data_IF_465425828312
#
_entry.id   IF_465425828312
#
_cell.length_a   1.000
_cell.length_b   1.000
_cell.length_c   1.000
_cell.angle_alpha   90.00
_cell.angle_beta   90.00
_cell.angle_gamma   90.00
#
_symmetry.space_group_name_H-M   'P 1'
#
loop_
_entity.id
_entity.type
_entity.pdbx_description
1 polymer ?
#
# COMPACT_ATOMS: atom_id res chain seq x y z
N UNK A 1 35.88 -9.70 -14.44
CA UNK A 1 36.00 -8.56 -13.75
C UNK A 1 34.98 -9.28 -12.36
N UNK A 2 35.10 -9.32 -11.37
CA UNK A 2 33.78 -9.41 -10.10
C UNK A 2 33.33 -8.66 -9.63
N UNK A 3 32.04 -8.44 -10.23
CA UNK A 3 31.20 -7.36 -9.95
C UNK A 3 31.32 -6.99 -8.56
N UNK A 4 30.87 -8.18 -7.55
CA UNK A 4 30.16 -8.22 -6.26
C UNK A 4 31.39 -7.68 -5.35
N UNK A 5 32.85 -7.56 -5.62
CA UNK A 5 33.33 -6.73 -4.70
C UNK A 5 33.07 -5.46 -4.97
N UNK A 6 32.42 -5.05 -5.37
CA UNK A 6 32.09 -3.33 -5.93
C UNK A 6 31.18 -3.02 -5.05
N UNK A 7 29.75 -4.12 -4.60
CA UNK A 7 28.96 -3.80 -3.82
C UNK A 7 29.43 -3.27 -2.44
N UNK A 8 28.06 -2.84 -1.87
CA UNK A 8 28.26 -2.31 -0.51
C UNK A 8 27.96 -3.45 0.20
N UNK A 9 28.02 -3.67 1.48
CA UNK A 9 27.61 -4.66 2.46
C UNK A 9 25.83 -5.29 2.52
N UNK A 10 25.57 -3.68 2.41
CA UNK A 10 23.79 -3.78 2.13
C UNK A 10 23.20 -4.47 0.71
N UNK A 11 24.18 -4.09 -0.19
CA UNK A 11 23.47 -4.92 -1.54
C UNK A 11 23.61 -6.56 -1.84
N UNK A 12 24.91 -6.52 -0.95
CA UNK A 12 25.19 -7.89 -0.93
C UNK A 12 24.35 -8.97 -0.11
N UNK A 13 23.56 -8.00 1.04
CA UNK A 13 22.68 -8.93 1.87
C UNK A 13 21.28 -8.83 0.87
N UNK A 14 20.91 -7.46 0.35
CA UNK A 14 19.82 -7.36 -0.10
C UNK A 14 19.61 -8.85 -1.41
N UNK A 15 20.31 -8.73 -2.50
CA UNK A 15 21.06 -9.59 -3.12
C UNK A 15 20.51 -11.10 -3.04
N UNK A 16 20.69 -11.87 -1.76
CA UNK A 16 20.12 -12.63 -1.25
C UNK A 16 18.75 -13.28 -1.34
N UNK A 17 18.08 -11.94 -1.21
CA UNK A 17 16.50 -12.02 -1.60
C UNK A 17 15.96 -12.52 -2.31
N UNK A 18 14.71 -12.59 -2.84
CA UNK A 18 14.14 -12.74 -4.21
C UNK A 18 14.22 -11.61 -4.97
N UNK A 19 14.14 -11.30 -6.00
CA UNK A 19 14.61 -9.59 -6.40
C UNK A 19 13.31 -9.07 -6.66
N UNK A 20 13.08 -8.34 -7.03
CA UNK A 20 12.01 -7.03 -6.44
C UNK A 20 10.94 -7.18 -7.66
N UNK A 21 9.53 -7.70 -7.47
CA UNK A 21 8.68 -7.91 -8.15
C UNK A 21 8.52 -9.65 -8.27
N UNK A 22 9.63 -10.24 -7.89
CA UNK A 22 9.53 -12.14 -7.80
C UNK A 22 8.21 -12.84 -7.53
N UNK A 23 7.27 -11.88 -6.67
CA UNK A 23 6.09 -12.32 -6.31
C UNK A 23 4.86 -12.14 -7.84
N UNK A 24 4.97 -11.44 -8.46
CA UNK A 24 4.06 -11.49 -9.97
C UNK A 24 5.25 -11.81 -11.02
N UNK A 25 4.50 -12.94 -11.43
CA UNK A 25 5.18 -13.98 -12.27
C UNK A 25 4.49 -13.45 -13.37
N UNK A 26 4.96 -14.20 -14.61
CA UNK A 26 4.22 -13.37 -15.86
C UNK A 26 3.19 -14.19 -16.23
N UNK A 27 2.09 -13.28 -16.52
CA UNK A 27 0.93 -13.50 -17.06
C UNK A 27 0.34 -13.95 -18.31
N UNK A 28 0.07 -15.71 -18.40
CA UNK A 28 -0.42 -15.78 -19.42
C UNK A 28 -1.39 -15.00 -20.02
N UNK A 29 -1.58 -14.99 -21.94
CA UNK A 29 -2.37 -14.38 -22.49
C UNK A 29 -3.73 -14.90 -21.73
N UNK A 30 -5.09 -13.69 -21.45
CA UNK A 30 -6.62 -14.34 -21.55
C UNK A 30 -6.60 -14.54 -19.30
N UNK A 31 -5.32 -14.62 -19.09
CA UNK A 31 -5.26 -14.82 -17.66
C UNK A 31 -6.13 -13.75 -16.87
N UNK A 32 -7.13 -14.40 -15.50
CA UNK A 32 -7.87 -13.12 -14.92
C UNK A 32 -7.18 -12.49 -13.77
N UNK A 33 -7.12 -11.08 -13.99
CA UNK A 33 -5.94 -11.00 -13.17
C UNK A 33 -6.62 -10.32 -11.69
N UNK A 34 -6.95 -11.19 -11.00
CA UNK A 34 -7.35 -11.73 -9.43
C UNK A 34 -5.79 -10.92 -8.36
N UNK A 35 -4.95 -11.21 -8.86
CA UNK A 35 -3.62 -10.79 -8.46
C UNK A 35 -3.32 -9.11 -8.55
N UNK A 36 -3.96 -8.24 -9.26
CA UNK A 36 -3.64 -7.18 -9.58
C UNK A 36 -4.00 -6.00 -8.75
N UNK A 37 -3.37 -5.13 -7.92
CA UNK A 37 -3.38 -4.20 -7.51
C UNK A 37 -3.35 -2.69 -7.85
N UNK A 38 -4.08 -2.32 -9.37
CA UNK A 38 -3.92 -1.84 -10.15
C UNK A 38 -5.45 -1.02 -10.18
N UNK A 39 -5.91 0.00 -10.60
CA UNK A 39 -7.53 0.54 -10.39
C UNK A 39 -8.34 -0.25 -11.82
N UNK A 40 -9.59 -0.04 -11.87
CA UNK A 40 -10.24 -0.81 -12.96
C UNK A 40 -10.02 -0.18 -14.01
N UNK A 41 -9.32 -0.21 -15.52
CA UNK A 41 -9.27 0.41 -16.54
C UNK A 41 -10.23 1.32 -16.83
N UNK A 42 -11.37 0.97 -16.99
CA UNK A 42 -12.25 1.89 -17.31
C UNK A 42 -12.81 2.86 -16.63
N UNK A 43 -12.05 3.16 -15.10
CA UNK A 43 -12.05 3.94 -14.23
C UNK A 43 -10.92 5.43 -14.23
N UNK A 44 -10.00 4.94 -15.01
CA UNK A 44 -8.97 5.77 -15.09
C UNK A 44 -9.44 6.94 -16.04
N UNK A 45 -8.87 8.24 -15.79
CA UNK A 45 -9.77 8.71 -16.00
C UNK A 45 -8.75 9.54 -17.61
N UNK A 46 -8.54 8.80 -18.57
CA UNK A 46 -7.77 8.49 -19.53
C UNK A 46 -8.21 10.22 -20.37
N UNK A 47 -9.36 10.26 -20.68
CA UNK A 47 -10.00 11.68 -21.30
C UNK A 47 -9.19 13.39 -20.70
N UNK A 48 -10.20 12.53 -19.36
CA UNK A 48 -9.97 13.96 -18.24
C UNK A 48 -8.14 14.66 -18.23
N UNK A 49 -7.54 13.65 -18.28
CA UNK A 49 -6.05 13.38 -18.04
C UNK A 49 -5.50 14.20 -19.82
N UNK A 50 -5.61 13.67 -20.85
CA UNK A 50 -5.17 14.20 -22.33
C UNK A 50 -5.97 15.78 -22.25
N UNK A 51 -6.95 16.19 -21.81
CA UNK A 51 -7.68 17.31 -21.47
C UNK A 51 -6.89 18.08 -21.05
N UNK A 52 -6.05 18.00 -19.60
CA UNK A 52 -5.87 18.08 -18.49
C UNK A 52 -4.39 18.81 -19.08
N UNK A 53 -3.45 17.47 -19.75
CA UNK A 53 -1.92 17.76 -20.45
C UNK A 53 -1.98 18.84 -21.58
N UNK A 54 -3.16 19.04 -22.72
CA UNK A 54 -3.56 19.79 -23.55
C UNK A 54 -3.53 21.16 -23.05
N UNK A 55 -4.39 21.34 -22.16
CA UNK A 55 -4.73 22.98 -21.36
C UNK A 55 -3.42 23.33 -20.66
N UNK A 56 -2.32 22.09 -19.89
CA UNK A 56 -1.19 22.54 -19.80
C UNK A 56 -0.38 23.40 -20.69
N UNK A 57 -0.95 23.26 -21.53
CA UNK A 57 0.51 22.75 -23.11
C UNK A 57 0.21 24.54 -23.87
N UNK A 58 -1.07 24.20 -24.29
CA UNK A 58 -1.72 25.78 -24.61
C UNK A 58 -1.47 26.69 -23.70
N UNK A 59 -1.59 26.69 -22.25
CA UNK A 59 -1.80 27.70 -21.36
C UNK A 59 0.01 28.11 -21.39
N UNK A 60 0.70 27.19 -20.42
CA UNK A 60 1.91 27.57 -20.36
C UNK A 60 3.13 27.22 -21.47
N UNK A 61 2.87 26.84 -22.63
CA UNK A 61 3.80 25.88 -23.42
C UNK A 61 4.99 25.22 -22.84
N UNK A 62 6.09 25.64 -23.15
CA UNK A 62 7.36 24.78 -23.27
C UNK A 62 7.81 24.24 -21.32
N UNK A 63 6.98 25.29 -20.80
CA UNK A 63 8.05 25.67 -19.43
C UNK A 63 7.34 24.61 -18.38
N UNK A 64 6.47 23.58 -18.56
CA UNK A 64 6.15 22.28 -17.83
C UNK A 64 7.29 21.49 -18.08
N UNK A 65 7.54 21.49 -19.28
CA UNK A 65 8.79 20.67 -19.88
C UNK A 65 10.17 20.67 -19.31
N UNK A 66 10.70 21.76 -19.02
CA UNK A 66 11.89 22.24 -18.19
C UNK A 66 11.76 21.77 -16.42
N UNK A 67 13.44 21.49 -16.13
CA UNK A 67 13.53 21.45 -14.95
C UNK A 67 12.97 22.07 -14.03
N UNK A 68 12.78 23.46 -14.05
CA UNK A 68 12.21 24.45 -12.84
C UNK A 68 10.71 24.46 -13.18
N UNK A 69 10.02 23.52 -13.93
CA UNK A 69 8.61 23.27 -14.13
C UNK A 69 7.54 24.19 -14.02
N UNK A 70 6.29 23.89 -14.28
CA UNK A 70 5.28 24.89 -14.18
C UNK A 70 5.42 25.41 -13.01
N UNK A 71 4.50 26.71 -12.59
CA UNK A 71 4.29 27.73 -11.87
C UNK A 71 3.16 27.17 -11.13
N UNK A 72 2.72 26.08 -11.56
CA UNK A 72 1.17 25.05 -10.78
C UNK A 72 1.61 24.15 -10.13
N UNK A 73 3.33 23.80 -10.29
CA UNK A 73 3.49 22.78 -9.22
C UNK A 73 3.08 22.70 -7.83
N UNK A 74 3.16 24.15 -7.04
CA UNK A 74 3.01 24.86 -5.44
C UNK A 74 1.11 24.62 -5.74
N UNK A 75 0.55 24.53 -6.63
CA UNK A 75 -0.81 24.61 -6.63
C UNK A 75 -1.47 23.01 -6.03
N UNK A 76 -0.34 22.23 -7.01
CA UNK A 76 -0.55 20.79 -7.05
C UNK A 76 -0.73 20.25 -5.23
N UNK A 77 0.60 20.83 -4.25
CA UNK A 77 0.39 21.01 -3.49
C UNK A 77 -0.64 21.62 -2.18
N UNK A 78 -0.81 22.27 -2.75
CA UNK A 78 -2.11 23.49 -2.35
C UNK A 78 -3.35 22.54 -2.27
N UNK A 79 -3.80 22.02 -3.09
CA UNK A 79 -4.65 20.87 -3.80
C UNK A 79 -4.44 19.87 -2.68
N UNK A 80 -3.07 18.92 -2.20
CA UNK A 80 -3.58 17.88 -1.65
C UNK A 80 -3.65 18.11 -0.36
N UNK A 81 -3.14 19.76 -0.03
CA UNK A 81 -3.51 19.86 1.54
C UNK A 81 -4.70 20.03 1.96
N UNK A 82 -5.40 20.77 0.72
CA UNK A 82 -6.73 20.91 1.01
C UNK A 82 -7.74 19.29 1.10
N UNK A 83 -7.18 18.43 0.85
CA UNK A 83 -7.92 17.16 0.75
C UNK A 83 -7.39 16.47 2.35
N UNK A 84 -5.93 17.05 2.32
CA UNK A 84 -5.63 15.96 3.64
C UNK A 84 -7.04 16.79 4.62
N UNK A 85 -6.60 18.20 4.58
CA UNK A 85 -7.28 18.83 5.53
C UNK A 85 -9.39 18.25 5.33
N UNK A 86 -9.81 18.28 4.68
CA UNK A 86 -10.81 17.09 4.70
C UNK A 86 -11.42 16.10 5.16
N UNK A 87 -10.07 15.29 5.26
CA UNK A 87 -9.98 14.35 6.23
C UNK A 87 -9.05 14.88 7.60
N UNK A 88 -9.22 15.58 8.15
CA UNK A 88 -8.76 15.86 9.52
C UNK A 88 -7.49 16.21 9.59
N UNK A 89 -6.71 16.19 8.59
CA UNK A 89 -4.92 16.17 8.79
C UNK A 89 -4.43 17.97 8.27
N UNK A 90 -4.35 18.72 9.24
CA UNK A 90 -4.05 19.95 8.91
C UNK A 90 -2.62 20.07 8.85
N UNK A 91 -1.77 20.15 7.55
CA UNK A 91 -0.44 20.09 7.47
C UNK A 91 0.27 21.69 6.91
N UNK A 92 1.04 22.20 7.34
CA UNK A 92 1.73 23.88 6.92
C UNK A 92 2.48 23.13 5.44
N UNK A 93 2.75 24.03 4.46
CA UNK A 93 3.55 23.63 2.97
C UNK A 93 4.61 23.25 3.60
N UNK A 94 5.78 23.72 4.68
CA UNK A 94 6.88 23.02 5.04
C UNK A 94 6.58 21.35 5.99
N UNK A 95 5.40 21.51 5.75
CA UNK A 95 4.87 19.93 6.08
C UNK A 95 4.42 18.70 5.97
N UNK A 96 4.69 19.08 4.47
CA UNK A 96 4.56 18.50 3.35
C UNK A 96 4.77 18.59 1.76
N UNK A 97 5.72 16.97 1.49
CA UNK A 97 6.48 16.52 0.33
C UNK A 97 6.01 15.40 -0.49
N UNK A 98 5.90 16.43 -2.20
CA UNK A 98 5.31 15.28 -2.81
C UNK A 98 6.70 14.65 -3.35
N UNK A 99 6.11 13.61 -3.92
CA UNK A 99 6.63 12.33 -4.01
C UNK A 99 6.46 11.36 -5.28
N UNK A 100 7.61 11.11 -5.64
CA UNK A 100 6.83 10.13 -7.06
C UNK A 100 6.58 8.74 -6.51
N UNK A 101 5.11 8.57 -6.37
CA UNK A 101 4.12 7.86 -5.57
C UNK A 101 4.67 7.68 -4.06
N UNK A 102 4.10 6.88 -3.23
CA UNK A 102 3.83 5.88 -1.92
C UNK A 102 4.87 5.76 -2.23
N UNK A 103 5.26 4.56 -2.70
CA UNK A 103 7.30 3.20 -2.18
C UNK A 103 8.05 4.81 -2.32
N UNK A 104 8.07 5.85 -2.90
CA UNK A 104 9.00 6.47 -3.06
C UNK A 104 9.57 7.43 -2.27
N UNK A 105 8.21 7.87 -1.00
CA UNK A 105 7.93 8.15 0.04
C UNK A 105 8.48 7.40 1.35
N UNK A 106 8.00 6.11 1.39
CA UNK A 106 8.79 4.88 2.18
C UNK A 106 9.74 4.63 1.86
N UNK A 107 10.83 4.96 0.60
CA UNK A 107 11.93 4.43 0.96
C UNK A 107 12.84 5.66 1.32
N UNK A 108 12.49 7.04 0.95
CA UNK A 108 12.92 8.28 1.87
C UNK A 108 12.71 8.15 3.25
N UNK A 109 12.00 7.93 3.98
CA UNK A 109 11.76 7.53 5.38
C UNK A 109 12.77 6.75 5.81
N UNK A 110 12.70 5.41 5.40
CA UNK A 110 13.88 4.79 5.45
C UNK A 110 14.72 4.61 5.44
N UNK A 111 15.48 5.45 4.45
CA UNK A 111 17.15 5.90 4.27
C UNK A 111 17.04 6.95 5.03
N UNK A 112 16.74 8.08 5.44
CA UNK A 112 17.08 9.00 6.21
C UNK A 112 16.59 8.69 7.90
N UNK A 113 15.99 7.18 8.43
CA UNK A 113 15.49 6.62 9.56
C UNK A 113 15.91 6.00 10.21
N UNK A 114 17.03 4.62 9.20
CA UNK A 114 17.12 3.72 8.97
C UNK A 114 18.80 3.31 8.74
N UNK A 115 19.28 2.63 9.37
CA UNK A 115 20.91 2.37 9.52
C UNK A 115 20.76 0.82 10.27
N UNK A 116 22.00 0.24 9.95
CA UNK A 116 22.21 -1.17 10.61
C UNK A 116 21.95 -1.95 12.05
N UNK A 117 21.58 -0.33 12.66
CA UNK A 117 21.58 -0.92 13.53
C UNK A 117 19.45 -0.58 14.08
N UNK A 118 19.35 0.01 13.43
CA UNK A 118 17.84 0.28 13.83
C UNK A 118 16.99 -0.68 13.60
N UNK A 119 16.01 -0.74 14.18
CA UNK A 119 14.54 -1.55 14.51
C UNK A 119 13.50 -1.20 14.00
N UNK A 120 12.54 -1.91 13.37
CA UNK A 120 11.56 -1.84 12.01
C UNK A 120 10.30 -2.55 12.99
N UNK A 121 9.57 -2.04 13.51
CA UNK A 121 8.23 -2.67 13.54
C UNK A 121 7.17 -2.88 12.31
N UNK A 122 6.73 -3.79 11.77
CA UNK A 122 5.49 -4.41 10.56
C UNK A 122 4.35 -4.46 11.14
N UNK A 123 3.63 -4.91 10.02
CA UNK A 123 2.33 -5.41 10.61
C UNK A 123 2.66 -6.68 9.86
N UNK A 124 2.36 -7.98 10.23
CA UNK A 124 2.19 -9.15 10.14
C UNK A 124 0.54 -9.82 9.68
N UNK A 125 0.34 -10.19 8.57
CA UNK A 125 0.85 -9.45 7.20
C UNK A 125 1.30 -8.42 6.54
N UNK A 126 2.22 -7.87 6.25
CA UNK A 126 2.45 -6.47 5.71
C UNK A 126 2.16 -6.21 4.26
N UNK A 127 2.24 -4.68 3.62
CA UNK A 127 2.73 -4.89 2.08
C UNK A 127 4.15 -5.10 1.63
N UNK A 128 4.34 -6.51 0.97
CA UNK A 128 5.75 -6.62 0.66
C UNK A 128 6.80 -5.91 0.05
N UNK A 129 6.35 -4.96 -0.88
CA UNK A 129 7.42 -3.69 -1.15
C UNK A 129 7.77 -2.71 -0.29
N UNK A 130 7.14 -2.62 0.60
CA UNK A 130 7.59 -1.53 1.84
C UNK A 130 8.43 -2.81 2.88
N UNK A 131 8.42 -3.62 2.95
CA UNK A 131 8.95 -4.89 3.47
C UNK A 131 10.58 -5.23 2.97
N UNK A 132 10.17 -5.31 1.65
CA UNK A 132 11.54 -5.63 0.66
C UNK A 132 12.38 -3.82 0.82
N UNK A 133 11.90 -2.48 0.68
CA UNK A 133 12.40 -1.44 1.14
C UNK A 133 13.39 -1.42 2.50
N UNK A 134 12.90 -1.94 3.65
CA UNK A 134 12.94 -1.67 4.72
C UNK A 134 14.41 -2.90 4.62
N UNK A 135 14.16 -3.79 4.20
CA UNK A 135 15.30 -4.97 4.50
C UNK A 135 16.90 -4.61 3.20
N UNK A 136 16.33 -3.60 2.65
CA UNK A 136 17.51 -3.07 2.06
C UNK A 136 18.50 -1.80 3.13
N UNK A 137 18.11 -1.62 4.29
CA UNK A 137 18.59 -0.60 5.22
C UNK A 137 18.92 -1.46 6.55
N UNK A 138 17.79 -2.46 7.03
CA UNK A 138 18.10 -2.79 8.40
C UNK A 138 17.91 -4.11 7.87
N UNK A 139 18.11 -5.45 8.79
CA UNK A 139 18.10 -6.82 8.86
C UNK A 139 17.14 -6.74 10.26
N UNK A 140 17.02 -6.14 11.35
CA UNK A 140 16.64 -6.07 12.68
C UNK A 140 14.93 -5.41 12.41
N UNK A 141 14.19 -6.15 11.64
CA UNK A 141 12.38 -6.33 11.54
C UNK A 141 12.04 -7.15 12.38
N UNK A 142 11.14 -6.63 13.10
CA UNK A 142 9.92 -7.16 13.89
C UNK A 142 8.56 -7.09 13.40
N UNK A 143 7.91 -8.32 13.55
CA UNK A 143 6.44 -8.32 13.05
C UNK A 143 5.76 -8.64 14.28
N UNK A 144 4.37 -7.27 14.52
CA UNK A 144 3.15 -7.54 15.32
C UNK A 144 1.98 -8.37 14.63
N UNK A 145 1.63 -8.99 14.58
CA UNK A 145 0.42 -9.65 14.17
C UNK A 145 -0.90 -8.81 14.28
N UNK A 146 -1.91 -9.09 12.96
CA UNK A 146 -2.94 -8.30 13.07
C UNK A 146 -4.50 -9.46 12.83
N UNK A 147 -5.41 -8.89 13.15
CA UNK A 147 -6.78 -9.35 12.87
C UNK A 147 -7.68 -8.47 12.20
N UNK A 148 -9.10 -8.75 12.80
CA UNK A 148 -10.17 -8.26 11.65
C UNK A 148 -9.95 -6.92 12.33
N UNK A 149 -9.64 -6.64 13.35
CA UNK A 149 -9.90 -5.19 13.86
C UNK A 149 -8.47 -4.33 13.53
N UNK A 150 -7.09 -4.91 12.99
CA UNK A 150 -5.95 -4.61 12.65
C UNK A 150 -4.84 -4.68 13.58
N UNK A 151 -3.98 -3.80 13.07
CA UNK A 151 -2.84 -4.04 14.10
C UNK A 151 -3.26 -4.50 15.66
N UNK A 152 -2.77 -5.43 16.13
CA UNK A 152 -2.88 -6.05 17.80
C UNK A 152 -1.79 -5.01 19.00
N UNK A 153 -2.16 -3.86 19.16
CA UNK A 153 -1.98 -2.64 19.50
C UNK A 153 -1.31 -3.72 21.12
N UNK A 154 -2.09 -4.19 21.53
CA UNK A 154 -1.74 -5.21 22.98
C UNK A 154 -0.35 -6.12 22.80
N UNK A 155 -0.60 -6.30 21.79
CA UNK A 155 0.71 -7.44 21.46
C UNK A 155 1.82 -6.29 20.89
N UNK A 156 2.12 -5.58 20.54
CA UNK A 156 2.77 -4.52 20.14
C UNK A 156 3.41 -4.14 21.66
N UNK A 157 2.61 -3.59 22.57
CA UNK A 157 3.07 -3.28 23.75
C UNK A 157 3.70 -4.42 24.81
N UNK A 158 3.35 -5.06 24.90
CA UNK A 158 4.17 -6.61 25.20
C UNK A 158 5.03 -6.72 25.13
N UNK A 159 5.82 -6.45 23.28
CA UNK A 159 6.69 -7.02 23.22
C UNK A 159 7.63 -5.58 23.64
N UNK A 160 7.14 -4.26 22.90
CA UNK A 160 7.56 -2.85 24.01
C UNK A 160 8.25 -2.84 25.22
N UNK A 161 7.26 -3.94 26.28
CA UNK A 161 7.52 -3.74 27.56
C UNK A 161 9.34 -4.69 27.78
N UNK A 162 9.06 -5.98 26.76
CA UNK A 162 9.78 -6.65 27.15
C UNK A 162 11.19 -6.84 26.64
N UNK A 163 11.27 -5.70 25.43
CA UNK A 163 12.15 -5.13 24.71
C UNK A 163 13.22 -4.14 25.92
N UNK A 164 11.67 -3.20 26.41
CA UNK A 164 12.52 -2.29 27.60
C UNK A 164 13.30 -2.86 28.75
N UNK A 165 12.48 -3.89 29.50
CA UNK A 165 12.73 -4.96 30.69
C UNK A 165 14.02 -5.32 30.28
N UNK A 166 14.09 -6.07 28.67
CA UNK A 166 15.65 -6.99 28.75
C UNK A 166 16.64 -5.49 27.97
N UNK A 167 16.63 -4.63 28.11
CA UNK A 167 17.44 -3.80 27.63
C UNK A 167 18.00 -3.57 25.72
N UNK A 168 16.92 -4.27 24.87
CA UNK A 168 17.15 -4.75 23.84
C UNK A 168 16.18 -3.13 23.02
N UNK A 169 17.32 -3.10 21.62
CA UNK A 169 16.76 -1.19 21.40
C UNK A 169 15.27 -1.47 20.33
N UNK A 170 14.36 -0.75 20.80
CA UNK A 170 12.77 -0.24 20.37
C UNK A 170 12.94 0.33 18.76
N UNK A 171 11.72 -0.08 18.76
CA UNK A 171 11.68 0.43 17.10
C UNK A 171 12.21 1.90 16.85
N UNK A 172 12.49 2.41 15.88
CA UNK A 172 12.83 3.70 15.66
C UNK A 172 11.64 4.15 15.14
N UNK A 173 10.79 2.89 14.15
CA UNK A 173 9.18 3.37 13.66
C UNK A 173 8.48 1.95 13.56
N UNK A 174 7.36 2.17 13.98
CA UNK A 174 6.46 1.12 13.27
C UNK A 174 5.83 1.46 11.77
N UNK A 175 5.89 0.91 11.19
CA UNK A 175 4.84 0.91 9.58
C UNK A 175 3.63 0.22 9.55
N UNK A 176 2.86 0.45 9.10
CA UNK A 176 0.88 0.24 9.38
C UNK A 176 0.31 0.87 8.52
N UNK A 177 -0.88 0.03 7.54
CA UNK A 177 -1.62 0.45 7.07
C UNK A 177 -2.73 0.06 7.66
N UNK A 178 -3.41 1.20 8.37
CA UNK A 178 -4.44 1.29 9.47
C UNK A 178 -6.11 1.15 8.58
N UNK A 179 -5.94 1.62 7.08
CA UNK A 179 -7.22 1.69 6.59
C UNK A 179 -7.57 0.40 5.51
N UNK A 180 -8.35 -0.51 5.10
CA UNK A 180 -7.95 -1.38 3.84
C UNK A 180 -6.68 -2.03 3.38
N UNK A 181 -5.86 -2.31 4.90
CA UNK A 181 -5.32 -3.36 4.95
C UNK A 181 -4.59 -3.78 4.06
N UNK A 182 -3.43 -3.98 3.06
CA UNK A 182 -3.05 -5.06 2.21
C UNK A 182 -1.16 -5.53 2.79
N UNK A 183 -1.93 -6.64 2.52
CA UNK A 183 -3.27 -7.67 1.93
C UNK A 183 -4.44 -8.23 2.42
N UNK A 184 -4.28 -7.93 3.80
CA UNK A 184 -6.17 -8.10 4.36
C UNK A 184 -7.28 -7.54 4.09
N UNK A 185 -7.39 -6.09 4.32
CA UNK A 185 -8.55 -5.44 3.21
C UNK A 185 -8.95 -5.37 5.09
N UNK A 186 -8.33 -5.37 6.39
CA UNK A 186 -8.93 -5.06 7.10
C UNK A 186 -8.97 -3.59 8.03
N UNK A 187 -9.34 -3.29 8.32
CA UNK A 187 -9.37 -1.95 8.72
C UNK A 187 -9.13 -1.57 10.22
N UNK A 188 -8.38 -0.80 10.72
CA UNK A 188 -8.00 -0.91 12.33
C UNK A 188 -8.86 0.38 13.18
N UNK A 189 -9.21 -0.70 13.89
CA UNK A 189 -10.31 0.03 15.04
C UNK A 189 -9.97 1.63 15.69
N UNK A 190 -10.95 3.01 15.77
CA UNK A 190 -10.35 3.82 16.53
C UNK A 190 -9.65 3.65 17.51
N UNK A 191 -9.90 3.02 18.76
CA UNK A 191 -9.37 2.30 19.89
C UNK A 191 -8.03 2.09 19.59
N UNK A 192 -7.67 1.61 18.50
CA UNK A 192 -6.44 0.59 18.49
C UNK A 192 -5.49 1.87 17.84
N UNK A 193 -6.31 2.44 16.88
CA UNK A 193 -5.52 3.79 16.79
C UNK A 193 -5.00 5.25 17.58
N UNK A 194 -5.80 4.99 18.48
CA UNK A 194 -5.57 6.01 19.41
C UNK A 194 -4.97 5.17 20.27
N UNK A 195 -4.78 4.05 20.99
CA UNK A 195 -4.00 3.16 21.89
C UNK A 195 -1.89 3.22 21.11
N UNK A 196 -2.15 2.84 19.83
CA UNK A 196 -0.99 2.92 18.93
C UNK A 196 -0.61 4.35 18.84
N UNK A 197 -0.81 5.50 18.93
CA UNK A 197 -0.25 6.60 19.02
C UNK A 197 0.09 7.09 20.76
N UNK A 198 -0.54 6.64 21.72
CA UNK A 198 -0.32 6.19 23.25
C UNK A 198 1.16 5.47 23.36
N UNK A 199 1.11 4.58 22.16
CA UNK A 199 2.33 3.50 22.63
C UNK A 199 3.58 4.56 21.62
N UNK A 200 3.33 4.78 20.84
CA UNK A 200 4.28 5.84 20.32
C UNK A 200 4.90 6.79 20.78
N UNK A 201 4.47 7.29 21.77
CA UNK A 201 4.64 8.45 22.67
C UNK A 201 5.04 7.93 23.82
N UNK A 202 4.97 7.06 24.77
CA UNK A 202 5.43 6.13 25.47
C UNK A 202 7.19 5.26 26.11
N UNK A 203 6.71 5.08 24.24
CA UNK A 203 8.36 4.25 24.18
C UNK A 203 8.73 4.81 23.08
N UNK A 204 8.42 6.19 22.32
CA UNK A 204 9.33 7.23 21.64
C UNK A 204 9.91 6.48 20.50
N UNK A 205 8.82 5.94 19.49
CA UNK A 205 8.86 5.85 18.00
C UNK A 205 8.13 6.25 17.39
N UNK A 206 8.31 6.03 16.22
CA UNK A 206 7.56 7.30 15.01
C UNK A 206 6.62 5.78 14.62
N UNK A 207 5.25 6.40 13.92
CA UNK A 207 4.23 5.91 13.18
C UNK A 207 4.22 6.18 11.84
N UNK A 208 4.72 5.27 10.75
CA UNK A 208 4.14 5.26 9.20
C UNK A 208 3.08 4.78 9.03
N UNK A 209 2.31 5.67 8.62
CA UNK A 209 0.93 5.69 7.96
C UNK A 209 0.77 5.69 6.81
N UNK A 210 0.58 4.49 6.26
CA UNK A 210 0.63 4.56 4.97
C UNK A 210 -0.87 4.49 4.33
N UNK A 211 -1.44 5.83 3.91
CA UNK A 211 -2.94 5.87 3.71
C UNK A 211 -2.98 6.15 2.17
N UNK A 212 -2.83 4.62 1.45
CA UNK A 212 -3.27 5.09 0.07
C UNK A 212 -4.70 3.93 -0.44
N UNK A 213 -5.45 3.69 0.59
CA UNK A 213 -6.86 3.28 0.37
C UNK A 213 -7.95 4.16 1.17
N UNK A 214 -6.93 5.14 2.23
CA UNK A 214 -8.43 5.28 2.89
C UNK A 214 -9.55 6.33 2.56
N UNK A 215 -9.26 6.97 0.62
CA UNK A 215 -10.50 7.64 0.44
C UNK A 215 -11.14 6.26 0.06
N UNK A 216 -11.11 4.89 -0.21
CA UNK A 216 -11.81 3.86 -0.82
C UNK A 216 -12.86 3.23 0.26
N UNK A 217 -13.57 3.75 1.08
CA UNK A 217 -14.56 3.29 2.12
C UNK A 217 -15.84 3.51 1.25
N UNK A 218 -16.43 2.24 1.69
CA UNK A 218 -17.93 1.77 0.88
C UNK A 218 -18.55 2.65 1.70
N UNK A 219 -18.43 2.80 3.07
CA UNK A 219 -19.00 3.70 4.04
C UNK A 219 -18.48 5.16 4.30
N UNK A 220 -18.48 5.26 5.16
CA UNK A 220 -17.51 6.70 6.12
C UNK A 220 -16.11 6.13 6.13
N UNK A 221 -15.74 7.50 6.06
CA UNK A 221 -13.94 7.34 5.67
C UNK A 221 -13.35 7.14 7.21
N UNK A 222 -12.54 5.97 7.16
CA UNK A 222 -11.71 6.34 9.03
C UNK A 222 -11.07 7.07 9.05
N UNK A 223 -10.96 7.23 10.74
CA UNK A 223 -10.39 8.68 10.79
C UNK A 223 -8.41 8.03 10.68
N UNK A 224 -7.93 9.05 10.19
CA UNK A 224 -6.61 9.06 10.09
C UNK A 224 -6.14 9.34 11.55
N UNK A 225 -4.51 7.97 11.78
CA UNK A 225 -3.53 8.04 12.63
C UNK A 225 -2.94 9.43 12.83
N UNK A 226 -2.80 10.10 11.62
CA UNK A 226 -2.19 11.27 11.50
C UNK A 226 -3.54 12.48 12.04
N UNK A 227 -4.15 12.13 11.71
CA UNK A 227 -5.60 13.35 12.06
C UNK A 227 -5.46 13.56 13.74
N UNK A 228 -5.70 12.18 14.43
CA UNK A 228 -5.68 12.40 15.72
C UNK A 228 -4.36 12.96 16.48
N UNK A 229 -3.01 13.10 15.53
CA UNK A 229 -1.96 12.94 16.17
C UNK A 229 -1.61 14.64 16.57
N UNK A 230 -1.19 15.34 17.80
CA UNK A 230 -0.47 16.25 17.98
C UNK A 230 1.02 16.42 18.75
N UNK A 231 1.43 15.47 18.51
CA UNK A 231 2.83 15.39 19.02
C UNK A 231 3.97 15.29 18.38
N UNK A 232 3.42 15.56 17.13
CA UNK A 232 4.38 15.03 15.86
C UNK A 232 5.20 13.65 15.62
N UNK A 233 4.21 12.59 16.25
CA UNK A 233 4.45 11.03 15.69
C UNK A 233 3.93 10.00 14.70
N UNK A 234 3.32 11.11 13.74
CA UNK A 234 3.00 10.79 12.47
C UNK A 234 3.94 11.18 11.21
N UNK A 235 4.01 10.03 10.83
CA UNK A 235 4.86 10.20 9.21
C UNK A 235 3.64 9.91 8.01
N UNK A 236 3.09 10.41 7.79
CA UNK A 236 1.57 9.60 6.68
C UNK A 236 2.01 10.12 5.45
N UNK A 237 2.02 8.76 5.07
CA UNK A 237 2.51 8.57 3.10
C UNK A 237 0.84 8.41 2.43
N UNK A 238 0.99 9.27 1.54
CA UNK A 238 -0.92 9.17 0.82
C UNK A 238 0.24 8.98 -0.83
N UNK A 239 -1.19 8.60 -1.73
CA UNK A 239 -0.87 8.48 -3.28
C UNK A 239 -1.77 8.74 -4.05
N UNK A 240 -2.42 9.43 -5.00
CA UNK A 240 -3.07 9.38 -6.24
C UNK A 240 -3.47 8.36 -6.70
N UNK A 241 -2.59 7.33 -6.69
CA UNK A 241 -2.31 5.48 -7.79
C UNK A 241 -3.38 5.16 -7.86
N UNK A 242 -4.61 5.35 -6.26
CA UNK A 242 -5.86 4.58 -6.15
C UNK A 242 -6.99 5.02 -6.43
N UNK A 243 -7.33 6.59 -6.67
CA UNK A 243 -7.82 7.23 -6.87
C UNK A 243 -8.05 7.77 -8.22
N UNK A 244 -6.84 8.64 -8.67
CA UNK A 244 -6.86 8.81 -10.02
C UNK A 244 -6.05 7.76 -11.37
N UNK A 245 -4.76 7.64 -11.06
CA UNK A 245 -3.81 6.77 -11.87
C UNK A 245 -2.28 6.88 -11.63
N UNK A 246 -1.73 5.18 -11.43
CA UNK A 246 -0.74 4.83 -10.79
C UNK A 246 0.21 5.37 -11.74
N UNK A 247 0.27 5.40 -13.04
CA UNK A 247 1.17 5.93 -14.03
C UNK A 247 1.75 7.71 -13.84
N UNK A 248 0.47 8.29 -13.31
CA UNK A 248 1.14 9.41 -12.59
C UNK A 248 2.50 9.91 -11.59
N UNK A 249 2.30 8.77 -10.86
CA UNK A 249 3.49 8.91 -9.93
C UNK A 249 3.72 9.94 -8.90
N UNK A 250 2.03 10.19 -8.72
CA UNK A 250 1.77 11.07 -7.69
C UNK A 250 1.61 10.69 -5.83
N UNK A 251 2.57 10.98 -5.24
CA UNK A 251 2.32 10.85 -3.80
C UNK A 251 2.48 11.53 -3.02
N UNK A 252 2.95 11.54 -1.70
CA UNK A 252 3.42 12.64 -0.58
C UNK A 252 3.88 11.96 0.52
N UNK A 253 4.35 12.89 1.75
CA UNK A 253 4.75 12.51 2.52
C UNK A 253 3.76 13.58 3.22
N UNK A 254 3.37 13.81 4.70
CA UNK A 254 2.86 14.67 5.93
C UNK A 254 3.67 14.46 7.53
N UNK A 255 4.59 15.08 7.41
CA UNK A 255 4.88 15.31 8.90
C UNK A 255 5.61 16.33 9.16
N UNK A 256 6.60 16.30 10.33
CA UNK A 256 7.07 17.51 11.25
C UNK A 256 7.98 17.78 10.72
N UNK A 257 7.92 19.39 10.03
CA UNK A 257 8.88 20.44 9.45
C UNK A 257 10.25 19.80 8.86
N UNK A 258 10.80 19.41 10.36
CA UNK A 258 12.70 18.82 10.62
C UNK A 258 12.34 17.56 9.44
N UNK A 259 11.61 16.70 9.75
CA UNK A 259 12.04 15.48 8.69
C UNK A 259 11.52 16.06 7.48
N UNK A 260 10.66 16.50 7.10
CA UNK A 260 10.15 16.95 5.46
C UNK A 260 11.69 17.29 5.13
N UNK A 261 11.85 18.89 5.58
CA UNK A 261 13.42 18.83 4.98
C UNK A 261 14.57 17.78 4.88
N UNK A 262 14.56 17.22 5.74
CA UNK A 262 15.67 16.00 6.14
C UNK A 262 15.49 14.91 4.28
N UNK A 263 14.11 14.77 4.21
CA UNK A 263 13.53 13.86 3.27
C UNK A 263 13.93 14.88 1.95
N UNK A 264 13.76 16.11 1.82
CA UNK A 264 14.08 16.88 0.77
C UNK A 264 15.40 17.35 0.20
N UNK A 265 16.07 16.98 1.44
CA UNK A 265 17.54 16.87 1.38
C UNK A 265 18.36 15.32 0.37
N UNK A 266 17.89 14.37 0.58
CA UNK A 266 17.88 12.95 0.07
C UNK A 266 17.09 12.89 -1.03
N UNK A 267 15.96 13.91 -1.28
CA UNK A 267 14.79 13.61 -2.51
C UNK A 267 16.10 14.29 -3.97
N UNK A 268 16.19 15.38 -3.36
CA UNK A 268 17.17 15.97 -4.64
C UNK A 268 16.06 16.60 -5.29
N UNK A 269 15.82 16.83 -6.69
CA UNK A 269 15.74 17.47 -8.01
C UNK A 269 15.15 15.90 -8.74
N UNK A 270 14.86 14.87 -7.79
CA UNK A 270 14.13 13.63 -8.70
C UNK A 270 12.70 13.69 -8.82
N UNK A 271 12.11 14.79 -8.70
CA UNK A 271 10.63 15.56 -9.65
C UNK A 271 10.44 15.17 -10.69
N UNK A 272 9.45 14.93 -10.79
CA UNK A 272 8.62 14.85 -12.18
C UNK A 272 7.74 16.46 -12.28
N UNK A 273 8.17 17.28 -12.58
CA UNK A 273 7.66 18.72 -13.11
C UNK A 273 6.25 18.85 -14.10
N UNK A 274 6.19 17.66 -15.16
CA UNK A 274 5.45 17.82 -16.20
C UNK A 274 4.11 16.56 -15.71
N UNK A 275 4.27 15.65 -15.01
CA UNK A 275 3.31 14.67 -14.12
C UNK A 275 2.92 15.73 -13.13
N UNK A 276 3.29 16.18 -12.59
CA UNK A 276 2.78 17.23 -10.82
C UNK A 276 1.75 18.50 -11.71
N UNK A 277 2.62 18.96 -12.87
CA UNK A 277 1.37 20.11 -13.56
C UNK A 277 0.36 19.35 -14.01
N UNK A 278 0.27 18.41 -14.38
CA UNK A 278 -0.45 17.91 -15.70
C UNK A 278 -1.39 17.67 -14.52
N UNK A 279 -1.14 16.88 -13.51
CA UNK A 279 -2.33 16.61 -12.24
C UNK A 279 -2.59 17.89 -11.49
N UNK A 280 -1.88 18.93 -11.48
CA UNK A 280 -2.52 20.27 -10.90
C UNK A 280 -3.65 20.74 -11.42
N UNK A 281 -3.71 20.84 -13.25
CA UNK A 281 -4.65 20.86 -13.90
C UNK A 281 -5.58 20.19 -14.05
N UNK A 282 -5.20 18.87 -14.31
CA UNK A 282 -6.69 17.51 -13.23
C UNK A 282 -7.27 17.98 -12.85
N UNK A 283 -7.01 18.16 -11.28
CA UNK A 283 -7.65 18.65 -10.20
C UNK A 283 -8.25 19.57 -10.13
N UNK A 284 -7.83 21.02 -10.96
CA UNK A 284 -8.65 22.25 -10.78
C UNK A 284 -9.73 21.87 -11.57
N UNK A 285 -10.05 21.02 -12.37
CA UNK A 285 -11.23 21.01 -13.67
C UNK A 285 -11.80 19.56 -13.17
N UNK A 286 -11.37 19.12 -11.99
CA UNK A 286 -12.33 17.59 -11.37
C UNK A 286 -13.23 17.87 -10.05
N UNK A 287 -14.50 17.48 -10.39
CA UNK A 287 -15.02 17.32 -9.15
C UNK A 287 -14.73 16.18 -8.71
N UNK A 288 -13.79 16.35 -7.90
CA UNK A 288 -12.95 14.69 -7.25
C UNK A 288 -14.17 14.33 -6.11
N UNK A 289 -14.94 14.70 -5.36
CA UNK A 289 -15.84 14.31 -4.65
C UNK A 289 -16.40 13.07 -5.80
N UNK A 290 -17.22 14.00 -6.76
CA UNK A 290 -17.93 12.80 -8.00
C UNK A 290 -17.58 11.65 -7.95
N UNK A 291 -15.86 11.60 -8.61
CA UNK A 291 -15.08 10.98 -8.44
C UNK A 291 -14.80 10.01 -7.90
N UNK A 292 -14.80 10.55 -6.45
CA UNK A 292 -14.55 9.74 -5.08
C UNK A 292 -15.77 8.16 -5.30
N UNK A 293 -17.16 8.93 -5.50
CA UNK A 293 -18.64 8.43 -4.89
C UNK A 293 -18.64 7.12 -6.43
N UNK A 294 -18.02 7.94 -7.46
CA UNK A 294 -18.12 6.56 -8.93
C UNK A 294 -17.09 5.31 -8.54
N UNK A 295 -16.19 5.79 -7.72
CA UNK A 295 -14.79 5.05 -7.60
C UNK A 295 -15.53 3.88 -6.43
N UNK A 296 -15.74 4.66 -5.08
CA UNK A 296 -16.98 3.86 -3.83
C UNK A 296 -17.69 2.89 -4.52
N UNK A 297 -18.92 3.35 -5.52
CA UNK A 297 -20.07 2.56 -5.77
C UNK A 297 -19.61 1.33 -6.74
N UNK A 298 -18.46 1.58 -7.91
CA UNK A 298 -17.75 0.41 -8.35
C UNK A 298 -17.53 -0.32 -7.63
N UNK A 299 -16.45 -0.14 -6.94
CA UNK A 299 -15.71 -1.02 -6.42
C UNK A 299 -16.28 -1.86 -5.03
N UNK A 300 -17.50 -1.13 -4.63
CA UNK A 300 -18.30 -1.89 -3.42
C UNK A 300 -19.53 -2.74 -4.96
N UNK A 301 -19.73 -2.89 -5.52
CA UNK A 301 -20.41 -3.51 -6.34
C UNK A 301 -19.27 -4.51 -7.26
N UNK A 302 -18.41 -4.43 -6.85
CA UNK A 302 -16.92 -5.44 -7.55
C UNK A 302 -17.08 -6.45 -5.95
N UNK A 303 -16.67 -6.03 -4.72
CA UNK A 303 -16.66 -6.34 -3.73
C UNK A 303 -17.44 -7.81 -3.45
N UNK A 304 -18.68 -7.35 -3.38
CA UNK A 304 -20.39 -7.64 -3.45
C UNK A 304 -20.18 -8.76 -4.26
N UNK A 305 -19.44 -8.73 -5.75
CA UNK A 305 -19.52 -9.86 -6.56
C UNK A 305 -18.65 -11.05 -6.25
N UNK A 306 -17.40 -10.64 -5.94
CA UNK A 306 -16.40 -11.36 -5.57
C UNK A 306 -16.69 -12.06 -4.36
N UNK A 307 -17.33 -11.85 -3.28
CA UNK A 307 -17.92 -12.57 -2.06
C UNK A 307 -18.97 -13.41 -2.41
N UNK A 308 -19.59 -13.08 -3.12
CA UNK A 308 -20.63 -13.95 -3.04
C UNK A 308 -20.12 -14.77 -4.29
N UNK A 309 -19.52 -14.77 -5.39
CA UNK A 309 -19.06 -16.10 -6.13
C UNK A 309 -17.64 -17.19 -4.70
N UNK A 310 -17.21 -16.29 -3.87
CA UNK A 310 -16.14 -16.37 -3.02
C UNK A 310 -17.12 -17.94 -2.03
N UNK A 311 -18.35 -17.48 -1.98
CA UNK A 311 -19.06 -18.10 -1.06
C UNK A 311 -20.30 -19.28 -1.64
N UNK A 312 -20.04 -19.37 -3.28
CA UNK A 312 -20.84 -20.34 -4.08
C UNK A 312 -19.76 -21.07 -4.51
N UNK A 313 -18.64 -20.49 -4.69
CA UNK A 313 -17.49 -21.52 -5.41
C UNK A 313 -16.58 -22.48 -4.73
N UNK A 314 -15.96 -21.55 -3.57
CA UNK A 314 -15.01 -22.17 -2.49
C UNK A 314 -15.73 -23.21 -1.20
N UNK A 315 -14.99 -24.06 -1.22
CA UNK A 315 -14.97 -25.14 -0.49
C UNK A 315 -15.48 -24.52 1.04
N UNK A 316 -15.89 -25.20 1.52
CA UNK A 316 -16.30 -24.82 3.55
C UNK A 316 -15.26 -24.46 4.37
N UNK A 317 -14.14 -25.08 4.21
CA UNK A 317 -12.95 -24.83 4.62
C UNK A 317 -12.32 -23.79 4.55
N UNK A 318 -12.67 -22.74 3.45
CA UNK A 318 -11.78 -21.41 2.83
C UNK A 318 -12.74 -20.41 4.02
N UNK A 319 -11.73 -19.33 4.45
CA UNK A 319 -12.21 -18.39 5.39
C UNK A 319 -11.45 -17.53 4.20
N UNK A 320 -12.59 -15.92 4.51
CA UNK A 320 -11.78 -14.78 4.46
C UNK A 320 -12.59 -13.71 5.06
N UNK A 321 -11.87 -12.52 4.92
CA UNK A 321 -12.64 -11.58 5.90
C UNK A 321 -12.96 -10.58 4.62
N UNK A 322 -14.28 -9.75 4.75
CA UNK A 322 -14.95 -9.25 4.08
C UNK A 322 -14.79 -7.54 4.48
N UNK A 323 -14.03 -6.83 3.34
CA UNK A 323 -13.29 -5.55 3.89
C UNK A 323 -14.63 -4.70 3.20
N UNK A 324 -14.52 -3.51 4.17
CA UNK A 324 -15.69 -2.54 3.68
C UNK A 324 -14.70 -1.06 2.97
N UNK A 325 -14.19 -1.35 2.00
CA UNK A 325 -13.26 -0.81 1.21
C UNK A 325 -12.12 -1.02 0.72
N UNK A 326 -11.41 -0.35 -0.02
CA UNK A 326 -10.00 -0.88 -0.30
C UNK A 326 -10.19 -1.55 -1.89
N UNK A 327 -9.48 -2.33 -2.50
CA UNK A 327 -9.19 -3.48 -3.19
C UNK A 327 -9.11 -5.00 -2.83
N UNK A 328 -8.67 -5.28 -1.70
CA UNK A 328 -8.12 -6.68 -1.92
C UNK A 328 -9.17 -7.58 -0.59
N UNK A 329 -9.10 -9.05 -1.07
CA UNK A 329 -9.82 -9.94 0.26
C UNK A 329 -8.68 -10.82 0.52
N UNK A 330 -8.27 -11.39 1.74
CA UNK A 330 -7.75 -12.10 2.38
C UNK A 330 -8.27 -13.43 2.80
N UNK A 331 -7.35 -14.42 2.11
CA UNK A 331 -8.29 -16.05 1.66
C UNK A 331 -7.11 -16.99 2.47
N UNK A 332 -7.55 -17.73 3.57
CA UNK A 332 -6.98 -18.54 4.12
C UNK A 332 -7.41 -20.27 3.36
N UNK A 333 -6.54 -20.60 2.80
CA UNK A 333 -6.87 -22.31 2.94
C UNK A 333 -6.27 -23.21 3.39
N UNK A 334 -6.58 -23.92 4.87
CA UNK A 334 -6.17 -24.69 5.96
C UNK A 334 -5.20 -26.10 4.78
N UNK A 335 -4.01 -26.24 5.41
CA UNK A 335 -3.36 -27.45 5.01
C UNK A 335 -3.03 -26.96 3.61
N UNK A 336 -3.10 -25.99 2.64
CA UNK A 336 -2.37 -25.48 1.38
C UNK A 336 -1.18 -24.92 1.22
N UNK A 337 -0.35 -25.18 0.31
CA UNK A 337 0.92 -24.80 -0.10
C UNK A 337 0.19 -23.56 -1.33
N UNK A 338 -0.13 -22.37 -0.54
CA UNK A 338 -0.70 -21.22 -1.84
C UNK A 338 -0.01 -21.17 -3.24
N UNK A 339 1.55 -21.01 -2.50
CA UNK A 339 2.88 -21.32 -3.79
C UNK A 339 2.46 -22.24 -4.75
N UNK A 340 2.76 -23.06 -4.60
CA UNK A 340 2.68 -24.64 -5.32
C UNK A 340 1.66 -24.48 -6.41
N UNK A 341 0.08 -24.26 -5.62
CA UNK A 341 -1.40 -23.91 -6.04
C UNK A 341 -0.98 -22.93 -7.38
N UNK A 342 -0.22 -22.07 -7.25
CA UNK A 342 0.08 -20.92 -8.12
C UNK A 342 -0.22 -21.35 -9.56
N UNK A 343 0.89 -22.06 -9.48
CA UNK A 343 1.26 -22.82 -11.13
C UNK A 343 -0.09 -23.41 -11.79
N UNK A 344 -0.72 -23.89 -11.36
CA UNK A 344 -2.28 -24.46 -11.89
C UNK A 344 -2.65 -23.56 -12.05
N UNK A 345 -3.34 -22.68 -10.69
CA UNK A 345 -4.06 -21.42 -10.80
C UNK A 345 -3.70 -20.90 -12.43
N UNK A 346 -2.69 -20.46 -12.63
CA UNK A 346 -1.88 -20.02 -13.94
C UNK A 346 -2.36 -20.29 -15.30
N UNK A 347 -2.08 -22.24 -15.33
CA UNK A 347 -3.04 -22.47 -16.19
C UNK A 347 -3.84 -23.06 -16.43
N UNK A 348 -4.92 -22.76 -15.47
CA UNK A 348 -6.13 -22.59 -15.35
C UNK A 348 -6.55 -21.22 -15.85
N UNK A 349 -6.03 -20.51 -15.95
CA UNK A 349 -5.95 -19.34 -16.28
C UNK A 349 -6.11 -17.25 -15.15
N UNK A 350 -6.18 -18.12 -14.05
CA UNK A 350 -6.10 -17.26 -13.02
C UNK A 350 -5.10 -16.78 -12.30
N UNK A 351 -5.09 -15.66 -11.76
CA UNK A 351 -3.48 -15.28 -10.97
C UNK A 351 -4.38 -14.76 -9.60
N UNK A 352 -3.66 -15.14 -8.56
CA UNK A 352 -3.65 -14.40 -7.53
C UNK A 352 -2.07 -13.99 -6.80
N UNK A 353 -2.14 -13.62 -5.50
CA UNK A 353 -0.79 -13.56 -4.59
C UNK A 353 -0.77 -14.55 -4.00
N UNK A 354 0.47 -15.23 -3.78
CA UNK A 354 0.59 -15.74 -2.63
C UNK A 354 0.73 -15.52 -0.80
N UNK A 355 0.66 -16.01 -0.39
CA UNK A 355 0.37 -15.16 1.08
C UNK A 355 1.70 -15.23 1.72
N UNK A 356 2.47 -16.43 0.99
CA UNK A 356 4.00 -16.19 1.38
C UNK A 356 4.80 -14.45 1.63
N UNK A 357 4.60 -14.09 0.55
CA UNK A 357 5.51 -13.03 0.47
C UNK A 357 5.16 -11.62 1.40
N UNK A 358 4.18 -11.56 1.91
CA UNK A 358 3.54 -10.79 3.10
C UNK A 358 4.11 -10.44 4.15
N UNK A 359 4.43 -12.07 4.16
CA UNK A 359 5.47 -12.36 5.65
C UNK A 359 7.13 -12.23 5.76
N UNK A 360 7.22 -11.89 7.06
CA UNK A 360 8.62 -11.38 7.44
C UNK A 360 9.69 -12.84 7.11
N UNK A 361 8.61 -13.93 7.80
CA UNK A 361 9.25 -15.28 7.94
C UNK A 361 7.95 -16.10 6.86
N UNK A 362 8.73 -16.44 5.63
CA UNK A 362 7.33 -16.83 4.47
C UNK A 362 6.94 -17.86 4.73
N UNK A 363 7.05 -18.82 5.60
CA UNK A 363 6.86 -20.10 6.53
C UNK A 363 5.02 -19.58 6.48
N UNK A 364 5.06 -19.06 7.35
CA UNK A 364 3.59 -17.99 7.58
C UNK A 364 3.07 -17.87 7.22
N UNK A 365 2.78 -17.92 5.97
CA UNK A 365 2.45 -17.58 4.90
C UNK A 365 1.62 -18.26 4.13
N UNK A 366 1.97 -19.41 4.36
CA UNK A 366 1.61 -20.84 3.41
C UNK A 366 0.06 -20.44 2.93
N UNK A 367 -0.25 -20.79 3.75
CA UNK A 367 -2.03 -21.08 3.87
C UNK A 367 -2.79 -20.32 3.32
N UNK A 368 -2.06 -18.93 2.80
CA UNK A 368 -2.54 -17.13 2.53
C UNK A 368 -2.61 -17.31 0.75
N UNK A 369 -3.55 -16.35 0.56
CA UNK A 369 -3.38 -15.79 -0.51
C UNK A 369 -4.08 -13.88 -0.40
N UNK A 370 -3.99 -13.44 -1.17
CA UNK A 370 -4.66 -12.29 -1.68
C UNK A 370 -5.21 -12.26 -2.99
N UNK A 371 -6.33 -12.01 -2.90
CA UNK A 371 -7.48 -11.85 -4.23
C UNK A 371 -7.55 -10.11 -4.29
N UNK A 372 -7.73 -9.67 -5.57
CA UNK A 372 -8.15 -8.02 -5.88
C UNK A 372 -8.94 -7.91 -6.97
N UNK A 373 -10.41 -7.16 -6.69
CA UNK A 373 -11.70 -6.87 -6.81
C UNK A 373 -11.46 -5.80 -8.07
N UNK A 374 -10.67 -4.83 -7.69
CA UNK A 374 -10.16 -4.04 -8.57
C UNK A 374 -10.23 -3.91 -10.08
N UNK A 375 -9.48 -4.66 -10.75
CA UNK A 375 -8.59 -4.86 -11.85
C UNK A 375 -9.58 -5.40 -13.04
N UNK A 376 -10.23 -6.93 -12.16
CA UNK A 376 -11.12 -7.87 -13.48
C UNK A 376 -12.18 -7.30 -13.39
N UNK A 377 -13.20 -7.40 -14.46
CA UNK A 377 -14.75 -7.72 -14.47
C UNK A 377 -15.06 -8.42 -13.60
N UNK A 378 -16.65 -8.07 -13.18
CA UNK A 378 -17.21 -8.42 -12.71
C UNK A 378 -17.51 -10.08 -12.79
N UNK A 379 -17.84 -10.09 -14.21
CA UNK A 379 -18.17 -11.52 -14.92
C UNK A 379 -17.02 -12.42 -15.10
N UNK A 380 -15.49 -11.84 -15.36
CA UNK A 380 -14.19 -12.68 -14.92
C UNK A 380 -13.98 -13.10 -13.84
N UNK A 381 -14.52 -11.54 -12.95
CA UNK A 381 -13.89 -12.41 -11.13
C UNK A 381 -14.54 -13.78 -10.85
N UNK A 382 -16.45 -13.58 -11.49
CA UNK A 382 -16.65 -14.54 -11.00
C UNK A 382 -16.44 -16.01 -11.99
N UNK A 383 -16.13 -15.85 -12.91
CA UNK A 383 -15.59 -17.06 -13.72
C UNK A 383 -14.30 -17.38 -12.95
N UNK A 384 -13.08 -16.69 -12.40
CA UNK A 384 -11.75 -16.43 -11.87
C UNK A 384 -12.04 -17.33 -10.63
N UNK A 385 -13.26 -16.98 -9.37
CA UNK A 385 -13.04 -17.53 -8.34
C UNK A 385 -13.87 -19.03 -8.75
N UNK A 386 -14.85 -19.25 -9.98
CA UNK A 386 -15.27 -20.96 -10.10
C UNK A 386 -14.16 -21.61 -10.27
N UNK A 387 -13.17 -21.62 -11.06
CA UNK A 387 -11.84 -21.83 -11.62
C UNK A 387 -10.80 -22.20 -10.21
N UNK A 388 -11.15 -21.29 -9.63
CA UNK A 388 -10.09 -21.26 -8.36
C UNK A 388 -10.52 -22.57 -7.20
N UNK A 389 -11.81 -22.46 -7.11
CA UNK A 389 -12.57 -22.99 -6.23
C UNK A 389 -12.64 -24.48 -6.58
N UNK A 390 -12.75 -24.97 -8.01
CA UNK A 390 -12.48 -26.26 -8.46
C UNK A 390 -11.08 -26.89 -8.52
N UNK A 391 -10.14 -26.09 -8.69
CA UNK A 391 -8.75 -26.29 -8.31
C UNK A 391 -8.51 -26.87 -6.74
N UNK A 392 -8.87 -25.61 -6.37
CA UNK A 392 -8.81 -25.80 -4.26
C UNK A 392 -9.62 -27.14 -3.93
N UNK A 393 -10.34 -27.45 -4.34
CA UNK A 393 -11.47 -28.77 -3.81
C UNK A 393 -10.65 -30.02 -4.70
N UNK A 394 -10.07 -29.98 -5.47
CA UNK A 394 -9.50 -30.74 -6.04
C UNK A 394 -7.93 -31.12 -5.57
N UNK A 395 -7.13 -30.45 -5.06
CA UNK A 395 -6.47 -30.50 -4.09
C UNK A 395 -6.37 -31.02 -2.58
N UNK A 396 -7.41 -30.62 -2.23
CA UNK A 396 -8.08 -31.36 -0.98
C UNK A 396 -8.16 -32.23 -0.61
N UNK A 397 -8.90 -32.78 -1.79
CA UNK A 397 -9.02 -34.19 -1.82
C UNK A 397 -8.32 -35.13 -1.99
N UNK A 398 -6.85 -34.39 -2.44
CA UNK A 398 -5.52 -35.84 -2.77
C UNK A 398 -4.81 -35.64 -1.64
N UNK A 399 -4.78 -34.96 -0.86
CA UNK A 399 -4.42 -35.32 0.65
C UNK A 399 -4.89 -36.29 1.89
N UNK A 400 -6.23 -36.70 1.58
CA UNK A 400 -6.89 -37.54 2.30
C UNK A 400 -6.92 -38.76 1.67
#
# INVERSE_FOLDING_TARGET
MNVESFFSENIKAALKNDPPGAWMPDLPDGCIRLSSGYPDPALVPAEELKEAVARLLDEEQDLPLHYLGSPRIPRLKQQIQKRLAERGICVLEEQLLITSGACQGIDLIARVLLDDKAVVAVESPTYMEALEIFQNYTKRIISIPIDEQGLQTYRLKEMLDERKRTGQTLPRFLYTIPTFQNPTGTTMTNERREHLLELSIEYDFLILEDDAYGELSFDENPVPIKSIDKCGRVLQVGSLSKVVAPGMRIGWIAGESEFIKSFEWFKKDLDHPFAQSSMAVYLENTDFEKRLDLLKDTYRSKCTALIHSMEQFLPESVSWYVPDGGYFVWVTIPGADTSQLLSQALADGVSYVPGKYFFLDQNDGTEFLRLSFSYAKEKEMIEGIRRLGQLIASSVLKDC
#
